data_IF_993942217040
#
_entry.id   IF_993942217040
#
_cell.length_a   1.000
_cell.length_b   1.000
_cell.length_c   1.000
_cell.angle_alpha   90.00
_cell.angle_beta   90.00
_cell.angle_gamma   90.00
#
_symmetry.space_group_name_H-M   'P 1'
#
loop_
_entity.id
_entity.type
_entity.pdbx_description
1 polymer ?
#
# COMPACT_ATOMS: atom_id res chain seq x y z
N UNK A 1 -40.63 36.00 37.96
CA UNK A 1 -39.20 35.26 37.63
C UNK A 1 -38.63 35.92 37.78
N UNK A 2 -37.79 36.22 38.43
CA UNK A 2 -36.46 37.54 38.47
C UNK A 2 -35.58 37.72 37.44
N UNK A 3 -35.60 38.49 37.16
CA UNK A 3 -34.83 38.37 36.02
C UNK A 3 -33.13 38.28 35.99
N UNK A 4 -32.50 38.12 36.83
CA UNK A 4 -31.41 37.61 37.86
C UNK A 4 -31.32 35.84 37.19
N UNK A 5 -32.64 35.24 37.78
CA UNK A 5 -32.87 33.72 37.21
C UNK A 5 -32.58 33.49 35.58
N UNK A 6 -33.29 34.34 35.14
CA UNK A 6 -33.13 33.93 33.54
C UNK A 6 -31.71 34.03 33.13
N UNK A 7 -31.11 35.25 33.27
CA UNK A 7 -30.01 35.44 33.35
C UNK A 7 -28.44 34.39 33.86
N UNK A 8 -28.87 33.88 34.95
CA UNK A 8 -27.89 32.66 34.92
C UNK A 8 -28.47 31.58 34.64
N UNK A 9 -29.79 30.95 34.03
CA UNK A 9 -30.49 30.14 32.83
C UNK A 9 -29.70 30.43 32.12
N UNK A 10 -29.62 31.50 31.15
CA UNK A 10 -28.85 31.53 29.83
C UNK A 10 -27.19 31.61 29.74
N UNK A 11 -26.60 31.71 31.01
CA UNK A 11 -25.05 31.52 30.95
C UNK A 11 -25.13 30.11 31.09
N UNK A 12 -25.76 29.20 31.58
CA UNK A 12 -25.58 27.96 32.22
C UNK A 12 -25.74 27.40 31.04
N UNK A 13 -26.81 27.79 30.09
CA UNK A 13 -27.02 26.69 28.56
C UNK A 13 -25.89 27.38 27.66
N UNK A 14 -25.76 28.63 27.55
CA UNK A 14 -24.51 28.90 26.97
C UNK A 14 -23.16 27.99 27.18
N UNK A 15 -22.89 28.14 28.45
CA UNK A 15 -21.62 27.03 28.89
C UNK A 15 -22.09 25.94 28.54
N UNK A 16 -23.02 25.16 28.89
CA UNK A 16 -23.48 23.74 28.40
C UNK A 16 -23.77 23.68 26.65
N UNK A 17 -23.99 24.51 26.05
CA UNK A 17 -23.43 24.64 24.59
C UNK A 17 -22.55 24.91 24.39
N UNK A 18 -21.31 25.71 24.75
CA UNK A 18 -20.29 25.52 24.24
C UNK A 18 -19.47 24.06 24.83
N UNK A 19 -19.81 23.58 25.92
CA UNK A 19 -18.99 22.09 26.01
C UNK A 19 -19.06 21.33 25.01
N UNK A 20 -20.81 21.14 24.40
CA UNK A 20 -21.59 20.13 23.42
C UNK A 20 -20.83 20.55 21.95
N UNK A 21 -20.21 21.73 21.96
CA UNK A 21 -19.60 22.23 20.47
C UNK A 21 -18.16 22.04 20.91
N UNK A 22 -17.62 21.42 22.00
CA UNK A 22 -16.31 21.15 21.95
C UNK A 22 -16.01 19.22 22.11
N UNK A 23 -17.17 18.72 22.74
CA UNK A 23 -17.51 17.45 23.01
C UNK A 23 -17.91 17.04 21.10
N UNK A 24 -18.84 17.53 20.30
CA UNK A 24 -19.13 17.17 19.02
C UNK A 24 -17.90 17.27 17.98
N UNK A 25 -17.02 18.42 18.03
CA UNK A 25 -15.97 18.96 17.64
C UNK A 25 -14.60 17.61 17.72
N UNK A 26 -15.06 17.06 18.96
CA UNK A 26 -13.91 15.94 19.59
C UNK A 26 -14.51 14.46 18.82
N UNK A 27 -15.73 14.69 18.88
CA UNK A 27 -16.64 13.04 18.44
C UNK A 27 -16.59 13.35 16.52
N UNK A 28 -16.80 14.08 16.00
CA UNK A 28 -16.09 14.52 14.52
C UNK A 28 -14.88 14.08 14.13
N UNK A 29 -13.85 14.86 15.29
CA UNK A 29 -12.45 14.47 14.78
C UNK A 29 -12.08 12.88 14.79
N UNK A 30 -12.81 12.38 15.86
CA UNK A 30 -12.50 10.73 16.31
C UNK A 30 -13.10 9.94 15.00
N UNK A 31 -14.30 10.27 14.69
CA UNK A 31 -14.85 9.54 13.63
C UNK A 31 -13.91 9.90 12.01
N UNK A 32 -13.57 11.26 12.24
CA UNK A 32 -12.87 11.13 10.71
C UNK A 32 -11.29 10.43 11.18
N UNK A 33 -10.86 10.42 11.70
CA UNK A 33 -9.32 9.73 12.04
C UNK A 33 -9.80 8.22 12.06
N UNK A 34 -11.03 7.65 12.51
CA UNK A 34 -11.43 6.82 12.30
C UNK A 34 -11.60 5.96 11.13
N UNK A 35 -12.27 6.70 9.98
CA UNK A 35 -12.49 6.97 9.00
C UNK A 35 -11.41 6.90 7.99
N UNK A 36 -10.48 7.71 8.08
CA UNK A 36 -9.23 7.61 7.62
C UNK A 36 -8.41 6.19 8.10
N UNK A 37 -8.39 5.87 9.04
CA UNK A 37 -7.17 4.64 9.43
C UNK A 37 -8.11 3.47 8.69
N UNK A 38 -9.18 3.51 8.52
CA UNK A 38 -10.17 1.63 8.27
C UNK A 38 -10.07 2.74 6.93
N UNK A 39 -9.42 3.16 6.17
CA UNK A 39 -9.15 3.46 4.18
C UNK A 39 -8.27 2.61 4.42
N UNK A 40 -7.40 3.40 4.95
CA UNK A 40 -5.52 3.07 5.35
C UNK A 40 -5.43 1.27 5.57
N UNK A 41 -6.24 0.76 6.58
CA UNK A 41 -6.23 -0.23 7.20
C UNK A 41 -6.48 -1.40 5.66
N UNK A 42 -7.46 -0.94 5.02
CA UNK A 42 -7.96 -2.06 4.18
C UNK A 42 -6.96 -1.84 3.12
N UNK A 43 -6.14 -0.95 2.51
CA UNK A 43 -4.64 -1.35 1.91
C UNK A 43 -4.11 -1.51 2.63
N UNK A 44 -3.02 -1.40 3.91
CA UNK A 44 -2.47 -2.42 4.61
C UNK A 44 -3.10 -3.97 4.39
N UNK A 45 -4.26 -4.30 4.72
CA UNK A 45 -4.84 -5.57 4.38
C UNK A 45 -4.25 -6.35 3.68
N UNK A 46 -4.66 -5.45 2.13
CA UNK A 46 -4.25 -6.61 1.13
C UNK A 46 -3.22 -6.66 0.50
N UNK A 47 -2.12 -5.46 1.01
CA UNK A 47 -0.13 -5.72 1.20
C UNK A 47 -0.02 -6.25 2.17
N UNK A 48 -0.11 -6.67 2.72
CA UNK A 48 -0.08 -7.77 3.97
C UNK A 48 -0.36 -9.10 3.28
N UNK A 49 -1.21 -9.63 2.82
CA UNK A 49 -1.45 -10.92 1.99
C UNK A 49 -0.57 -11.02 0.51
N UNK A 50 -0.18 -9.69 0.31
CA UNK A 50 0.63 -9.43 -1.00
C UNK A 50 1.97 -10.40 -0.59
N UNK A 51 2.32 -9.36 0.45
CA UNK A 51 3.78 -9.38 1.09
C UNK A 51 3.85 -11.07 1.38
N UNK A 52 2.65 -11.44 2.41
CA UNK A 52 3.02 -12.98 2.63
C UNK A 52 3.57 -14.10 1.56
N UNK A 53 2.58 -13.37 0.50
CA UNK A 53 2.70 -14.14 -1.06
C UNK A 53 4.11 -14.10 -1.37
N UNK A 54 4.81 -13.16 -1.21
CA UNK A 54 6.30 -12.18 -1.28
C UNK A 54 7.47 -13.44 -1.12
N UNK A 55 7.05 -13.35 0.56
CA UNK A 55 7.53 -14.20 1.38
C UNK A 55 7.73 -15.53 1.21
N UNK A 56 6.51 -15.91 1.37
CA UNK A 56 6.23 -17.71 0.72
C UNK A 56 7.52 -18.05 -0.75
N UNK A 57 7.43 -17.19 -1.91
CA UNK A 57 7.92 -17.31 -2.94
C UNK A 57 9.54 -17.11 -2.83
N UNK A 58 10.05 -16.39 -2.01
CA UNK A 58 11.20 -16.23 -1.82
C UNK A 58 12.04 -17.53 -0.80
N UNK A 59 11.02 -17.74 0.21
CA UNK A 59 11.29 -18.85 0.76
C UNK A 59 11.92 -19.78 -0.25
N UNK A 60 10.84 -20.72 -0.81
CA UNK A 60 10.21 -21.29 -2.04
C UNK A 60 11.78 -21.84 -3.03
N UNK A 61 12.20 -20.56 -3.51
CA UNK A 61 13.65 -19.99 -4.03
C UNK A 61 14.65 -20.64 -3.45
N UNK A 62 14.61 -20.53 -2.40
CA UNK A 62 15.97 -20.55 -1.76
C UNK A 62 16.24 -21.97 -1.37
N UNK A 63 15.48 -22.82 -0.63
CA UNK A 63 14.97 -23.81 -0.43
C UNK A 63 15.34 -24.63 -1.83
N UNK A 64 15.11 -24.50 -3.26
CA UNK A 64 15.17 -24.47 -4.01
C UNK A 64 16.35 -24.25 -5.12
N UNK A 65 17.57 -23.43 -4.34
CA UNK A 65 18.77 -22.94 -4.92
C UNK A 65 19.85 -23.72 -5.50
N UNK A 66 19.78 -24.93 -4.94
CA UNK A 66 20.73 -25.89 -4.75
C UNK A 66 20.25 -26.50 -6.72
N UNK A 67 19.24 -26.58 -6.91
CA UNK A 67 18.97 -26.98 -8.28
C UNK A 67 19.27 -25.91 -9.47
N UNK A 68 19.35 -24.51 -9.32
CA UNK A 68 20.07 -23.50 -10.11
C UNK A 68 21.46 -23.87 -10.25
N UNK A 69 22.11 -24.70 -11.51
CA UNK A 69 23.09 -25.47 -12.07
C UNK A 69 24.29 -24.01 -12.86
N UNK A 70 23.47 -22.97 -13.39
CA UNK A 70 24.06 -22.15 -14.44
C UNK A 70 24.18 -20.69 -13.45
N UNK A 71 25.27 -19.58 -13.82
CA UNK A 71 25.60 -18.51 -12.99
C UNK A 71 24.75 -17.60 -13.74
N UNK A 72 23.98 -17.93 -14.40
CA UNK A 72 22.89 -16.92 -15.28
C UNK A 72 21.54 -16.90 -14.58
N UNK A 73 21.22 -18.48 -14.13
CA UNK A 73 20.22 -18.52 -13.29
C UNK A 73 20.27 -18.42 -11.85
N UNK A 74 21.15 -18.76 -11.23
CA UNK A 74 21.71 -18.21 -10.12
C UNK A 74 21.75 -16.78 -10.26
N UNK A 75 21.95 -15.62 -10.48
CA UNK A 75 22.22 -14.51 -10.74
C UNK A 75 20.64 -14.00 -10.45
N UNK A 76 20.19 -14.17 -11.74
CA UNK A 76 18.38 -14.09 -12.04
C UNK A 76 17.11 -14.04 -10.29
N UNK A 77 17.86 -15.48 -10.19
CA UNK A 77 17.34 -15.86 -8.78
C UNK A 77 17.48 -14.39 -7.55
N UNK A 78 18.56 -14.84 -7.43
CA UNK A 78 18.97 -13.17 -6.71
C UNK A 78 18.34 -11.90 -6.84
N UNK A 79 18.46 -11.43 -7.92
CA UNK A 79 17.77 -10.21 -8.81
C UNK A 79 16.56 -10.33 -7.98
N UNK A 80 15.52 -11.61 -8.57
CA UNK A 80 14.05 -11.60 -7.91
C UNK A 80 14.09 -11.61 -6.68
N UNK A 81 14.48 -12.09 -6.03
CA UNK A 81 14.49 -12.75 -4.39
C UNK A 81 14.44 -10.80 -3.78
N UNK A 82 15.68 -10.16 -4.15
CA UNK A 82 15.74 -8.27 -3.43
C UNK A 82 14.76 -7.75 -3.82
N UNK A 83 14.53 -8.12 -5.45
CA UNK A 83 13.09 -6.95 -5.74
C UNK A 83 12.05 -7.16 -5.11
N UNK A 84 11.33 -8.69 -4.75
CA UNK A 84 10.63 -9.27 -4.05
C UNK A 84 10.56 -8.36 -2.44
N UNK A 85 11.83 -8.65 -2.07
CA UNK A 85 12.18 -8.08 -0.53
C UNK A 85 11.62 -6.44 -0.88
N UNK A 86 12.34 -5.49 -1.70
CA UNK A 86 12.52 -3.77 -1.69
C UNK A 86 11.10 -3.61 -2.16
N UNK A 87 10.34 -4.78 -2.56
CA UNK A 87 8.89 -4.59 -3.42
C UNK A 87 8.17 -4.51 -1.73
N UNK A 88 8.06 -5.54 -1.37
CA UNK A 88 7.13 -5.91 -0.17
C UNK A 88 7.69 -5.18 1.27
N UNK A 89 8.81 -4.27 1.41
CA UNK A 89 9.26 -3.85 2.57
C UNK A 89 8.84 -2.45 2.39
N UNK A 90 9.41 -1.84 1.29
CA UNK A 90 9.04 -0.83 0.84
C UNK A 90 7.53 -0.39 0.86
N UNK A 91 6.69 -0.80 0.06
CA UNK A 91 5.45 -0.67 0.63
C UNK A 91 4.20 -0.23 1.37
N UNK A 92 5.16 -1.54 2.20
CA UNK A 92 4.34 -1.87 4.17
C UNK A 92 4.92 -0.72 4.61
N UNK A 93 6.53 0.07 4.38
CA UNK A 93 7.21 1.11 5.44
C UNK A 93 6.33 2.15 5.12
N UNK A 94 6.15 2.90 3.72
CA UNK A 94 5.17 3.88 3.53
C UNK A 94 3.78 3.73 3.85
N UNK A 95 3.07 2.50 3.75
CA UNK A 95 1.44 2.71 4.78
C UNK A 95 1.36 2.74 6.01
N UNK A 96 2.53 1.98 6.67
CA UNK A 96 3.17 2.51 7.98
C UNK A 96 2.85 3.65 8.47
N UNK A 97 3.83 4.50 7.68
CA UNK A 97 4.02 6.21 7.66
C UNK A 97 2.33 6.39 7.85
N UNK A 98 1.90 6.57 6.59
CA UNK A 98 0.30 7.11 6.54
C UNK A 98 -0.27 7.05 7.69
N UNK A 99 -0.15 5.77 7.91
CA UNK A 99 -1.58 5.17 8.88
C UNK A 99 -0.77 5.89 10.56
N UNK A 100 0.32 6.13 10.80
CA UNK A 100 1.07 6.55 11.80
C UNK A 100 0.32 8.37 11.81
N UNK A 101 -0.35 8.85 10.92
CA UNK A 101 -0.62 10.43 10.86
C UNK A 101 -2.06 10.17 12.19
N UNK A 102 -1.59 11.05 13.07
CA UNK A 102 -2.81 11.45 14.09
C UNK A 102 -3.43 12.78 13.46
N UNK A 103 -4.81 12.90 13.22
CA UNK A 103 -5.76 13.93 12.95
C UNK A 103 -5.91 14.62 14.43
N UNK A 104 -6.08 14.15 15.69
CA UNK A 104 -6.44 14.83 16.50
C UNK A 104 -4.74 16.07 17.51
N UNK A 105 -3.68 15.20 17.21
CA UNK A 105 -2.35 15.88 18.03
C UNK A 105 -1.79 16.87 16.99
N UNK A 106 -1.75 16.60 15.63
CA UNK A 106 -1.36 17.37 14.69
C UNK A 106 -1.94 18.68 14.08
N UNK A 107 -1.72 20.04 13.66
CA UNK A 107 -2.40 20.92 13.38
C UNK A 107 -3.13 20.52 11.84
N UNK A 108 -3.67 21.12 11.42
CA UNK A 108 -4.73 20.49 10.25
C UNK A 108 -3.52 20.88 9.03
N UNK A 109 -3.19 21.73 9.18
CA UNK A 109 -2.23 22.37 8.05
C UNK A 109 -0.77 21.16 7.84
N UNK A 110 -0.73 21.15 8.58
CA UNK A 110 0.49 19.80 9.02
C UNK A 110 0.02 18.40 8.82
N UNK A 111 -1.16 18.18 8.85
CA UNK A 111 -1.51 16.74 8.85
C UNK A 111 -1.87 17.11 7.29
N UNK A 112 -2.47 17.86 6.41
CA UNK A 112 -2.26 18.02 4.59
C UNK A 112 -1.06 17.74 4.29
N UNK A 113 -0.38 18.90 4.52
CA UNK A 113 0.98 18.45 3.80
C UNK A 113 1.82 17.07 3.88
N UNK A 114 1.86 16.68 5.18
CA UNK A 114 2.53 15.43 5.81
C UNK A 114 1.65 14.29 5.02
N UNK A 115 0.37 14.51 4.67
CA UNK A 115 -0.49 13.18 3.83
C UNK A 115 0.29 13.70 2.21
N UNK A 116 -0.57 14.55 1.67
CA UNK A 116 0.23 14.53 0.49
C UNK A 116 2.08 14.57 -0.10
N UNK A 117 2.91 14.18 0.63
CA UNK A 117 4.01 14.19 0.82
C UNK A 117 3.78 12.18 0.85
N UNK A 118 3.22 11.91 1.86
CA UNK A 118 3.20 10.30 1.43
C UNK A 118 2.59 9.59 0.23
N UNK A 119 1.30 10.35 0.19
CA UNK A 119 0.96 9.65 -1.08
C UNK A 119 1.70 10.06 -2.01
N UNK A 120 2.23 11.16 -2.76
CA UNK A 120 3.68 11.08 -3.49
C UNK A 120 4.09 10.49 -3.80
N UNK A 121 4.93 9.97 -2.59
CA UNK A 121 5.80 8.70 -2.29
C UNK A 121 5.47 7.36 -2.84
N UNK A 122 4.53 7.23 -2.21
CA UNK A 122 3.63 5.87 -2.90
C UNK A 122 3.60 5.39 -3.91
N UNK A 123 2.97 6.71 -4.46
CA UNK A 123 2.18 6.42 -6.19
C UNK A 123 3.63 6.57 -6.87
N UNK A 124 5.09 7.61 -6.62
CA UNK A 124 5.76 6.97 -7.27
C UNK A 124 6.13 5.54 -7.16
N UNK A 125 6.63 4.90 -5.83
CA UNK A 125 6.89 3.80 -5.57
C UNK A 125 6.07 2.94 -6.32
N UNK A 126 5.26 3.01 -6.32
CA UNK A 126 3.99 2.33 -7.29
C UNK A 126 4.19 2.17 -8.85
N UNK A 127 4.53 3.06 -9.70
CA UNK A 127 4.89 3.74 -10.82
C UNK A 127 6.03 2.80 -11.22
N UNK A 128 7.49 2.99 -10.09
CA UNK A 128 8.26 2.22 -10.16
C UNK A 128 8.19 0.76 -9.96
N UNK A 129 7.57 0.59 -8.97
CA UNK A 129 7.26 -0.59 -9.30
C UNK A 129 6.81 -1.64 -9.87
N UNK A 130 5.39 -0.97 -10.86
CA UNK A 130 5.59 -1.61 -12.21
C UNK A 130 6.32 -1.00 -13.36
N UNK A 131 6.93 -0.33 -13.25
CA UNK A 131 8.86 -0.91 -14.37
C UNK A 131 9.22 -1.29 -13.58
N UNK A 132 9.75 -1.33 -12.95
CA UNK A 132 10.66 -2.86 -11.79
C UNK A 132 10.24 -4.54 -12.48
N UNK A 133 8.95 -4.71 -12.02
CA UNK A 133 7.90 -5.41 -12.29
C UNK A 133 7.85 -6.13 -13.84
N UNK A 134 8.28 -5.03 -14.74
CA UNK A 134 8.10 -5.30 -16.03
C UNK A 134 9.33 -6.24 -16.20
N UNK A 135 10.74 -5.70 -15.82
CA UNK A 135 11.77 -6.73 -15.99
C UNK A 135 12.17 -7.92 -14.84
N UNK A 136 11.27 -7.51 -13.73
CA UNK A 136 11.22 -8.97 -13.04
C UNK A 136 10.43 -10.53 -13.56
N UNK A 137 9.68 -9.47 -14.50
CA UNK A 137 8.91 -10.84 -15.31
C UNK A 137 9.68 -12.01 -16.27
N UNK A 138 10.90 -11.20 -16.74
CA UNK A 138 11.58 -11.97 -17.35
C UNK A 138 12.50 -12.51 -16.58
N UNK A 139 12.86 -12.36 -15.46
CA UNK A 139 13.72 -13.01 -14.61
C UNK A 139 13.01 -13.78 -14.07
N UNK A 140 11.93 -13.73 -13.40
CA UNK A 140 10.96 -14.87 -12.89
C UNK A 140 10.59 -15.84 -13.51
N UNK A 141 10.24 -15.76 -15.44
CA UNK A 141 10.40 -17.01 -16.18
C UNK A 141 11.50 -18.06 -16.32
N UNK A 142 13.00 -17.14 -15.57
CA UNK A 142 13.78 -18.04 -16.50
C UNK A 142 13.76 -19.08 -14.94
N UNK A 143 13.55 -18.08 -13.47
CA UNK A 143 14.03 -19.02 -12.43
C UNK A 143 12.54 -19.86 -12.32
N UNK A 144 11.30 -19.84 -12.53
CA UNK A 144 10.98 -20.37 -12.54
C UNK A 144 10.40 -21.97 -13.58
N UNK A 145 11.19 -21.94 -14.61
CA UNK A 145 11.54 -22.71 -15.33
C UNK A 145 12.79 -23.93 -14.99
N UNK A 146 13.86 -23.32 -14.21
CA UNK A 146 14.71 -24.38 -13.58
C UNK A 146 13.90 -24.88 -12.40
N UNK A 147 13.24 -24.34 -11.92
CA UNK A 147 11.99 -25.13 -10.99
C UNK A 147 11.01 -26.09 -10.67
N UNK A 148 9.87 -25.90 -12.09
CA UNK A 148 9.05 -27.02 -12.63
C UNK A 148 9.64 -27.94 -13.49
N UNK A 149 10.86 -27.34 -14.59
CA UNK A 149 11.48 -28.36 -15.35
C UNK A 149 12.53 -29.06 -15.44
N UNK A 150 13.33 -28.41 -13.89
CA UNK A 150 14.73 -29.09 -14.20
C UNK A 150 15.73 -28.73 -15.15
N UNK A 151 15.31 -27.80 -16.06
CA UNK A 151 16.16 -27.59 -17.07
C UNK A 151 16.39 -25.67 -17.45
N UNK A 152 17.73 -25.67 -17.29
CA UNK A 152 17.57 -23.88 -17.88
C UNK A 152 17.54 -23.65 -19.29
N UNK A 153 16.43 -22.34 -19.13
CA UNK A 153 15.77 -21.84 -20.42
C UNK A 153 16.79 -21.36 -21.07
N UNK A 154 18.08 -21.39 -20.71
CA UNK A 154 19.74 -20.48 -21.34
C UNK A 154 19.90 -21.26 -22.22
N UNK A 155 19.59 -22.93 -21.73
CA UNK A 155 20.52 -23.89 -22.14
C UNK A 155 19.84 -24.52 -22.90
N UNK A 156 18.57 -25.06 -23.19
CA UNK A 156 17.75 -25.45 -23.62
C UNK A 156 16.52 -25.07 -24.31
N UNK A 157 16.94 -23.93 -25.26
CA UNK A 157 16.15 -22.56 -25.47
C UNK A 157 14.77 -23.41 -26.74
N UNK A 158 13.79 -24.81 -26.25
CA UNK A 158 12.44 -24.64 -26.70
C UNK A 158 11.29 -23.51 -26.85
N UNK A 159 11.42 -23.00 -27.93
CA UNK A 159 10.84 -21.22 -27.95
C UNK A 159 9.65 -21.06 -27.43
N UNK A 160 8.98 -22.73 -28.16
CA UNK A 160 7.22 -22.60 -27.94
C UNK A 160 7.15 -22.48 -26.46
N UNK A 161 7.56 -23.27 -25.51
CA UNK A 161 7.66 -23.64 -24.02
C UNK A 161 8.21 -22.14 -23.44
N UNK A 162 8.34 -21.57 -24.23
CA UNK A 162 9.10 -20.24 -23.77
C UNK A 162 7.74 -19.70 -23.95
N UNK A 163 7.34 -18.82 -24.77
CA UNK A 163 6.59 -17.82 -25.57
C UNK A 163 5.56 -17.62 -24.72
N UNK A 164 4.36 -19.74 -24.54
CA UNK A 164 3.13 -19.19 -23.64
C UNK A 164 3.06 -18.96 -22.71
N UNK A 165 3.95 -18.84 -21.85
CA UNK A 165 3.52 -18.78 -20.25
C UNK A 165 4.06 -17.18 -20.20
N UNK A 166 4.95 -16.68 -20.89
CA UNK A 166 5.45 -15.42 -21.38
C UNK A 166 4.63 -14.22 -21.60
N UNK A 167 4.10 -14.79 -22.76
CA UNK A 167 2.20 -13.73 -22.84
C UNK A 167 1.43 -13.70 -21.85
N UNK A 168 1.13 -14.94 -21.78
CA UNK A 168 -0.19 -15.48 -20.22
C UNK A 168 0.42 -14.58 -18.80
N UNK A 169 2.14 -14.51 -18.81
CA UNK A 169 2.26 -13.92 -17.25
C UNK A 169 2.56 -12.09 -17.31
N UNK A 170 2.23 -11.28 -19.05
CA UNK A 170 2.01 -10.61 -19.43
C UNK A 170 0.54 -10.04 -19.14
N UNK A 171 -0.09 -10.42 -19.53
CA UNK A 171 -1.57 -10.44 -19.28
C UNK A 171 -1.97 -9.92 -18.12
N UNK A 172 -1.30 -11.19 -17.10
CA UNK A 172 -1.78 -11.13 -15.64
C UNK A 172 -1.31 -9.91 -15.20
N UNK A 173 -0.20 -9.76 -15.45
CA UNK A 173 0.51 -8.73 -14.54
C UNK A 173 0.49 -7.04 -15.30
N UNK A 174 -0.42 -7.32 -16.37
CA UNK A 174 -1.29 -5.93 -17.40
C UNK A 174 -2.48 -5.71 -16.52
N UNK A 175 -3.27 -7.01 -16.01
CA UNK A 175 -4.11 -6.85 -15.10
C UNK A 175 -4.11 -6.14 -13.28
N UNK A 176 -3.21 -7.12 -12.90
CA UNK A 176 -3.21 -6.74 -11.70
C UNK A 176 -2.53 -5.32 -11.56
N UNK A 177 -1.64 -5.42 -12.40
CA UNK A 177 -1.44 -3.40 -12.59
C UNK A 177 -2.06 -2.65 -12.64
N UNK A 178 -2.61 -2.61 -13.15
CA UNK A 178 -4.17 -1.56 -13.62
C UNK A 178 -5.54 -2.18 -12.34
N UNK A 179 -4.98 -2.83 -11.85
CA UNK A 179 -6.69 -2.78 -10.48
C UNK A 179 -5.71 -2.39 -9.50
N UNK A 180 -4.42 -3.18 -9.39
CA UNK A 180 -3.51 -2.20 -8.24
C UNK A 180 -3.51 -0.76 -8.29
N UNK A 181 -3.04 -0.05 -9.22
CA UNK A 181 -3.42 1.57 -9.53
C UNK A 181 -4.60 2.30 -9.24
N UNK A 182 -5.99 1.40 -9.62
CA UNK A 182 -6.55 2.13 -9.67
C UNK A 182 -7.26 1.94 -8.56
N UNK A 183 -7.24 0.39 -7.49
CA UNK A 183 -7.50 0.24 -6.30
C UNK A 183 -6.77 1.50 -5.38
N UNK A 184 -5.44 1.68 -5.66
CA UNK A 184 -4.78 2.93 -4.35
C UNK A 184 -5.38 3.88 -4.68
N UNK A 185 -5.13 4.69 -6.01
CA UNK A 185 -5.92 5.67 -6.36
C UNK A 185 -6.78 6.41 -6.25
N UNK A 186 -8.32 5.65 -6.26
CA UNK A 186 -9.43 5.96 -5.34
C UNK A 186 -9.19 5.68 -3.76
N UNK A 187 -8.83 4.73 -3.58
CA UNK A 187 -8.66 4.60 -1.62
C UNK A 187 -7.97 5.83 -1.02
N UNK A 188 -6.83 6.08 -1.32
CA UNK A 188 -5.98 7.40 -1.19
C UNK A 188 -6.91 8.85 -1.34
N UNK A 189 -7.59 8.66 -2.82
CA UNK A 189 -8.59 10.34 -3.16
C UNK A 189 -9.50 10.41 -1.65
N UNK A 190 -10.11 9.01 -1.01
CA UNK A 190 -11.14 9.13 -0.55
C UNK A 190 -10.43 9.55 0.78
N UNK A 191 -9.24 9.27 1.22
CA UNK A 191 -8.68 9.76 2.45
C UNK A 191 -8.34 11.03 2.61
N UNK A 192 -8.04 11.57 0.70
CA UNK A 192 -8.01 12.84 0.86
C UNK A 192 -9.42 13.68 1.35
N UNK A 193 -10.26 13.30 0.57
CA UNK A 193 -11.61 13.97 0.81
C UNK A 193 -11.42 14.07 2.57
N UNK A 194 -11.47 13.25 3.09
CA UNK A 194 -11.76 13.08 5.10
C UNK A 194 -10.95 14.22 5.65
N UNK A 195 -9.89 14.65 5.02
CA UNK A 195 -8.96 15.15 5.46
C UNK A 195 -9.67 16.52 4.88
N UNK A 196 -9.77 17.08 4.21
CA UNK A 196 -10.45 18.09 3.24
C UNK A 196 -11.37 18.47 3.89
N UNK A 197 -12.38 17.58 3.95
CA UNK A 197 -14.16 17.87 4.63
C UNK A 197 -13.48 18.50 6.39
N UNK A 198 -12.36 18.18 7.01
CA UNK A 198 -12.15 18.68 8.13
C UNK A 198 -11.52 20.32 8.54
N UNK A 199 -11.57 20.95 6.74
CA UNK A 199 -10.80 22.25 6.37
C UNK A 199 -11.61 23.33 6.68
N UNK A 200 -13.04 22.52 6.01
CA UNK A 200 -14.05 23.51 5.73
C UNK A 200 -15.36 23.73 6.83
#
# INVERSE_FOLDING_TARGET
MELEEMQIAWSQMSSELEKQKQLTDELIMKMAQQQYTSKINKILRAERVGAIICFATIIYILVNFTKFQSWQSQASAVILVITLFVMSVGSLFLLKKMKAINLQQDNLSTTIKKFSKYKKYTSQFQRGSILVGFFVLFASSAVFSVLFSGKDMFLEVDLTKMIIPMIFGLIIFGIIAYLGSRFYGKSLKEAQLIIEDLED
#
